data_IF_647349680853
#
_entry.id   IF_647349680853
#
_cell.length_a   1.000
_cell.length_b   1.000
_cell.length_c   1.000
_cell.angle_alpha   90.00
_cell.angle_beta   90.00
_cell.angle_gamma   90.00
#
_symmetry.space_group_name_H-M   'P 1'
#
loop_
_entity.id
_entity.type
_entity.pdbx_description
1 polymer ?
#
# COMPACT_ATOMS: atom_id res chain seq x y z
N UNK A 1 -21.99 -22.88 6.09
CA UNK A 1 -21.06 -21.97 5.20
C UNK A 1 -21.53 -21.14 4.20
N UNK A 2 -21.14 -19.54 4.32
CA UNK A 2 -21.75 -18.78 3.14
C UNK A 2 -20.36 -18.43 1.93
N UNK A 3 -20.99 -18.21 1.07
CA UNK A 3 -20.11 -17.60 0.21
C UNK A 3 -19.79 -16.06 -0.11
N UNK A 4 -18.88 -15.49 0.20
CA UNK A 4 -18.44 -13.83 0.12
C UNK A 4 -17.64 -13.70 -1.00
N UNK A 5 -18.30 -12.96 -1.86
CA UNK A 5 -17.34 -12.27 -3.49
C UNK A 5 -16.96 -10.67 -2.79
N UNK A 6 -15.66 -10.32 -2.57
CA UNK A 6 -14.62 -9.58 -2.32
C UNK A 6 -14.44 -8.95 -3.58
N UNK A 7 -14.66 -7.61 -3.90
CA UNK A 7 -14.32 -6.99 -5.34
C UNK A 7 -13.18 -5.84 -4.87
N UNK A 8 -11.96 -6.14 -5.50
CA UNK A 8 -10.97 -4.68 -5.01
C UNK A 8 -9.66 -5.12 -6.52
N UNK A 9 -10.23 -4.62 -7.26
CA UNK A 9 -9.33 -4.62 -8.88
C UNK A 9 -8.05 -3.70 -8.94
N UNK A 10 -8.01 -2.68 -8.40
CA UNK A 10 -7.23 -1.70 -7.96
C UNK A 10 -7.08 -1.05 -6.96
N UNK A 11 -6.15 0.05 -7.05
CA UNK A 11 -4.21 0.15 -6.93
C UNK A 11 -3.62 -0.98 -6.37
N UNK A 12 -2.71 -1.18 -6.38
CA UNK A 12 -1.59 -2.13 -5.62
C UNK A 12 -1.55 -1.94 -4.10
N UNK A 13 -1.48 -0.20 -3.69
CA UNK A 13 -1.72 0.05 -2.45
C UNK A 13 -2.83 -0.16 -1.86
N UNK A 14 -4.12 -0.32 -2.81
CA UNK A 14 -5.29 0.10 -2.07
C UNK A 14 -5.39 -1.49 -1.87
N UNK A 15 -5.27 -2.57 -2.61
CA UNK A 15 -5.13 -3.72 -2.82
C UNK A 15 -4.48 -4.29 -1.38
N UNK A 16 -3.00 -3.97 -1.24
CA UNK A 16 -2.53 -4.21 0.23
C UNK A 16 -3.09 -4.27 1.20
N UNK A 17 -3.98 -2.92 1.30
CA UNK A 17 -4.83 -2.43 2.46
C UNK A 17 -5.84 -3.58 2.71
N UNK A 18 -6.36 -4.27 2.03
CA UNK A 18 -7.54 -4.49 2.29
C UNK A 18 -7.06 -5.97 2.52
N UNK A 19 -5.79 -6.51 2.48
CA UNK A 19 -5.19 -8.02 3.12
C UNK A 19 -5.30 -8.00 4.70
N UNK A 20 -5.50 -6.68 5.75
CA UNK A 20 -5.31 -7.29 6.93
C UNK A 20 -6.96 -7.66 7.19
N UNK A 21 -7.70 -7.08 6.97
CA UNK A 21 -9.08 -6.98 6.41
C UNK A 21 -9.83 -8.15 6.54
N UNK A 22 -9.35 -8.29 4.96
CA UNK A 22 -10.01 -9.70 4.95
C UNK A 22 -8.86 -11.10 5.67
N UNK A 23 -7.92 -10.95 5.64
CA UNK A 23 -7.37 -12.21 6.44
C UNK A 23 -8.28 -12.21 8.12
N UNK A 24 -8.78 -10.74 9.05
CA UNK A 24 -8.86 -10.90 9.79
C UNK A 24 -10.51 -11.38 9.69
N UNK A 25 -11.38 -11.42 9.06
CA UNK A 25 -12.43 -11.81 8.86
C UNK A 25 -12.93 -13.11 8.29
N UNK A 26 -11.63 -13.74 7.25
CA UNK A 26 -11.34 -15.21 7.44
C UNK A 26 -11.10 -15.85 8.12
N UNK A 27 -10.37 -15.46 9.33
CA UNK A 27 -10.20 -16.19 10.64
C UNK A 27 -11.02 -16.21 11.65
N UNK A 28 -12.09 -15.31 11.27
CA UNK A 28 -12.54 -15.07 12.50
C UNK A 28 -14.16 -15.78 11.91
N UNK A 29 -14.38 -16.46 10.61
CA UNK A 29 -15.40 -17.16 9.87
C UNK A 29 -15.29 -18.07 9.35
N UNK A 30 -14.08 -18.94 9.66
CA UNK A 30 -13.29 -20.15 9.31
C UNK A 30 -14.75 -21.67 8.29
N UNK A 31 -15.84 -21.19 8.17
CA UNK A 31 -16.80 -22.13 7.79
C UNK A 31 -17.26 -21.40 6.76
N UNK A 32 -16.77 -20.49 6.38
CA UNK A 32 -17.41 -19.61 5.46
C UNK A 32 -16.14 -19.15 4.29
N UNK A 33 -17.07 -18.83 3.15
CA UNK A 33 -15.85 -18.97 1.86
C UNK A 33 -16.08 -17.60 1.02
N UNK A 34 -14.83 -16.43 1.11
CA UNK A 34 -14.09 -15.69 0.74
C UNK A 34 -13.75 -15.99 -0.37
N UNK A 35 -14.19 -15.00 -1.61
CA UNK A 35 -13.33 -15.04 -3.09
C UNK A 35 -13.21 -13.44 -3.29
N UNK A 36 -11.64 -13.08 -3.50
CA UNK A 36 -11.02 -12.26 -3.87
C UNK A 36 -11.11 -11.27 -5.15
N UNK A 37 -11.59 -10.86 -5.49
CA UNK A 37 -11.30 -10.46 -7.36
C UNK A 37 -10.98 -9.24 -7.23
N UNK A 38 -9.69 -9.39 -7.88
CA UNK A 38 -8.58 -8.62 -8.11
C UNK A 38 -7.80 -8.46 -9.67
N UNK A 39 -7.00 -7.28 -9.62
CA UNK A 39 -6.20 -8.29 -11.03
C UNK A 39 -5.00 -9.45 -11.40
N UNK A 40 -4.80 -10.06 -11.98
CA UNK A 40 -4.17 -11.07 -11.78
C UNK A 40 -2.61 -11.07 -11.10
N UNK A 41 -1.78 -10.00 -11.39
CA UNK A 41 -0.54 -9.77 -11.07
C UNK A 41 -0.74 -9.37 -9.17
N UNK A 42 -2.01 -8.69 -9.10
CA UNK A 42 -2.05 -8.60 -7.45
C UNK A 42 -2.43 -9.42 -6.61
N UNK A 43 -2.62 -10.52 -6.98
CA UNK A 43 -3.04 -11.94 -6.47
C UNK A 43 -2.12 -12.26 -5.80
N UNK A 44 -0.57 -12.06 -5.93
CA UNK A 44 1.04 -12.46 -5.51
C UNK A 44 1.04 -11.48 -4.13
N UNK A 45 0.10 -10.52 -3.90
CA UNK A 45 -0.13 -9.92 -2.47
C UNK A 45 -0.30 -11.14 -1.75
N UNK A 46 -1.12 -11.87 -1.82
CA UNK A 46 -2.13 -12.50 -1.02
C UNK A 46 -1.17 -14.09 -0.66
N UNK A 47 -0.13 -13.63 0.21
CA UNK A 47 0.86 -15.03 0.35
C UNK A 47 0.24 -14.97 1.76
N UNK A 48 0.33 -16.71 2.15
CA UNK A 48 0.12 -17.36 3.26
C UNK A 48 -1.33 -16.78 3.72
N UNK A 49 -2.46 -16.42 2.83
CA UNK A 49 -3.45 -16.56 2.99
C UNK A 49 -4.33 -17.17 3.94
N UNK A 50 -5.62 -17.55 4.55
CA UNK A 50 -6.72 -18.11 5.30
C UNK A 50 -6.79 -19.44 4.20
N UNK A 51 -7.33 -20.71 4.61
CA UNK A 51 -7.49 -21.78 3.75
C UNK A 51 -9.12 -21.05 2.77
N UNK A 52 -9.55 -20.42 3.43
CA UNK A 52 -10.59 -20.30 2.89
C UNK A 52 -11.17 -18.89 2.07
N UNK A 53 -9.66 -18.32 1.67
CA UNK A 53 -9.54 -17.64 0.66
C UNK A 53 -9.17 -17.91 -0.39
N UNK A 54 -10.03 -17.42 -1.99
CA UNK A 54 -9.42 -17.93 -3.01
C UNK A 54 -9.30 -16.28 -3.65
N UNK A 55 -9.12 -16.85 -4.48
CA UNK A 55 -8.35 -15.44 -5.59
C UNK A 55 -9.09 -15.58 -6.86
N UNK A 56 -9.14 -14.53 -7.23
CA UNK A 56 -9.90 -14.76 -8.67
C UNK A 56 -9.34 -13.85 -9.38
N UNK A 57 -8.29 -13.64 -10.66
CA UNK A 57 -7.92 -12.91 -11.48
C UNK A 57 -8.73 -11.97 -12.58
N UNK A 58 -8.41 -10.75 -12.44
CA UNK A 58 -9.46 -9.99 -13.64
C UNK A 58 -8.74 -9.58 -14.69
N UNK A 59 -8.33 -10.02 -15.95
CA UNK A 59 -8.00 -9.35 -16.60
C UNK A 59 -8.39 -7.80 -17.29
N UNK A 60 -8.84 -6.47 -16.63
CA UNK A 60 -9.15 -4.93 -16.78
C UNK A 60 -8.21 -4.66 -17.77
N UNK A 61 -7.25 -4.94 -18.87
CA UNK A 61 -6.61 -4.71 -19.42
C UNK A 61 -6.77 -5.90 -21.04
N UNK A 62 -7.13 -7.04 -20.85
CA UNK A 62 -7.78 -7.65 -21.96
C UNK A 62 -8.85 -8.28 -22.01
N UNK A 63 -9.53 -9.57 -22.06
CA UNK A 63 -10.62 -10.20 -21.71
C UNK A 63 -11.82 -8.99 -21.22
N UNK A 64 -11.80 -8.44 -20.09
CA UNK A 64 -12.51 -7.49 -18.73
C UNK A 64 -12.32 -6.55 -19.12
N UNK A 65 -11.61 -5.48 -20.43
CA UNK A 65 -11.45 -4.47 -20.54
C UNK A 65 -12.52 -3.61 -20.95
N UNK A 66 -13.75 -4.26 -21.61
CA UNK A 66 -14.87 -3.69 -21.90
C UNK A 66 -15.99 -4.22 -20.62
N UNK A 67 -16.80 -3.09 -20.63
CA UNK A 67 -18.04 -3.29 -19.29
C UNK A 67 -18.80 -4.93 -19.63
N UNK A 68 -18.82 -5.22 -21.24
CA UNK A 68 -19.43 -6.42 -21.43
C UNK A 68 -18.39 -7.77 -20.80
N UNK A 69 -17.67 -7.47 -21.18
CA UNK A 69 -16.16 -8.46 -20.60
C UNK A 69 -16.83 -8.77 -18.90
N UNK A 70 -16.53 -6.96 -18.40
CA UNK A 70 -16.90 -7.48 -16.82
C UNK A 70 -18.19 -8.12 -16.70
N UNK A 71 -19.13 -8.12 -17.28
CA UNK A 71 -20.62 -8.17 -16.97
C UNK A 71 -20.73 -9.77 -17.18
N UNK A 72 -19.79 -10.37 -18.53
CA UNK A 72 -20.02 -11.67 -19.25
C UNK A 72 -19.09 -12.39 -16.98
N UNK A 73 -17.86 -12.10 -17.04
CA UNK A 73 -17.37 -11.93 -16.25
C UNK A 73 -18.46 -12.64 -14.52
N UNK A 74 -19.10 -11.06 -14.66
CA UNK A 74 -19.98 -12.01 -13.49
C UNK A 74 -21.52 -12.37 -13.91
N UNK A 75 -21.82 -12.73 -14.89
CA UNK A 75 -22.61 -13.81 -14.96
C UNK A 75 -21.98 -15.12 -15.01
N UNK A 76 -20.47 -15.49 -15.28
CA UNK A 76 -20.07 -16.47 -15.03
C UNK A 76 -19.99 -16.95 -13.26
N UNK A 77 -19.50 -15.77 -12.90
CA UNK A 77 -19.37 -15.95 -11.14
C UNK A 77 -20.78 -15.86 -10.53
N UNK A 78 -21.61 -15.72 -11.41
CA UNK A 78 -23.28 -16.10 -10.36
C UNK A 78 -23.21 -17.36 -10.42
N UNK A 79 -22.85 -18.43 -10.93
CA UNK A 79 -22.84 -19.75 -10.77
C UNK A 79 -22.18 -20.62 -9.55
N UNK A 80 -21.34 -19.66 -8.69
CA UNK A 80 -20.65 -19.88 -7.92
C UNK A 80 -21.68 -19.67 -6.82
N UNK A 81 -22.73 -19.14 -6.79
CA UNK A 81 -23.80 -19.04 -5.44
C UNK A 81 -23.19 -18.53 -4.36
N UNK A 82 -22.75 -17.15 -4.61
CA UNK A 82 -22.30 -16.30 -3.32
C UNK A 82 -23.90 -15.51 -2.82
N UNK A 83 -23.82 -15.80 -1.37
CA UNK A 83 -24.78 -15.11 -0.77
C UNK A 83 -24.59 -13.61 -0.34
N UNK A 84 -23.49 -13.05 -0.34
CA UNK A 84 -23.57 -11.49 -0.39
C UNK A 84 -22.40 -11.22 -1.41
N UNK A 85 -21.77 -9.69 -1.68
CA UNK A 85 -20.65 -8.92 -2.27
C UNK A 85 -20.25 -8.00 -1.93
N UNK A 86 -19.25 -8.35 -1.47
CA UNK A 86 -18.49 -7.03 -0.63
C UNK A 86 -17.98 -6.19 -1.70
N UNK A 87 -18.19 -5.25 -2.03
CA UNK A 87 -17.92 -4.32 -3.03
C UNK A 87 -16.50 -2.66 -2.33
N UNK A 88 -15.50 -3.27 -2.49
CA UNK A 88 -14.32 -2.50 -1.62
C UNK A 88 -13.72 -1.62 -2.67
N UNK A 89 -14.15 -1.57 -3.87
CA UNK A 89 -13.38 -1.15 -4.85
C UNK A 89 -14.72 0.61 -5.85
N UNK A 90 -15.96 0.29 -5.17
CA UNK A 90 -16.89 0.85 -5.85
C UNK A 90 -16.66 1.87 -6.76
N UNK A 91 -16.32 1.49 -7.81
CA UNK A 91 -15.90 2.06 -9.52
C UNK A 91 -17.06 1.56 -10.38
N UNK A 92 -17.15 2.04 -11.58
CA UNK A 92 -18.16 1.30 -12.75
C UNK A 92 -17.52 -0.32 -12.79
N UNK A 93 -16.51 -0.75 -12.72
CA UNK A 93 -16.61 -2.03 -13.29
C UNK A 93 -17.23 -2.37 -12.06
N UNK A 94 -16.89 -2.45 -10.87
CA UNK A 94 -17.27 -3.26 -9.52
C UNK A 94 -18.35 -2.74 -9.48
N UNK A 95 -19.21 -2.12 -9.97
CA UNK A 95 -20.48 -1.34 -9.74
C UNK A 95 -21.43 -1.98 -10.68
N UNK A 96 -20.97 -2.52 -12.10
CA UNK A 96 -21.71 -3.37 -13.01
C UNK A 96 -21.17 -5.33 -12.43
N UNK A 97 -20.01 -4.73 -11.62
CA UNK A 97 -20.53 -6.99 -11.22
C UNK A 97 -21.39 -6.74 -10.07
N UNK A 98 -21.34 -5.96 -8.92
CA UNK A 98 -22.62 -5.81 -8.34
C UNK A 98 -24.08 -5.92 -8.91
N UNK A 99 -24.12 -5.27 -10.06
CA UNK A 99 -25.42 -4.83 -10.35
C UNK A 99 -26.00 -6.20 -10.81
N UNK A 100 -25.18 -6.89 -11.81
CA UNK A 100 -25.74 -8.45 -11.89
C UNK A 100 -25.94 -9.34 -11.30
N UNK A 101 -25.48 -9.20 -9.55
CA UNK A 101 -25.38 -10.12 -8.62
C UNK A 101 -27.12 -9.21 -7.85
N UNK A 102 -26.99 -7.70 -7.98
CA UNK A 102 -28.50 -7.75 -6.81
C UNK A 102 -29.43 -7.84 -8.00
N UNK A 103 -29.40 -7.67 -9.66
CA UNK A 103 -30.44 -8.55 -10.52
C UNK A 103 -30.91 -9.69 -10.13
N UNK A 104 -30.14 -10.85 -9.35
CA UNK A 104 -30.03 -11.99 -8.69
C UNK A 104 -30.81 -12.27 -7.03
N UNK A 105 -31.15 -11.32 -6.68
CA UNK A 105 -31.09 -11.00 -5.57
C UNK A 105 -30.11 -11.17 -4.33
N UNK A 106 -28.89 -10.97 -4.81
CA UNK A 106 -27.81 -10.85 -4.08
C UNK A 106 -27.70 -9.83 -3.04
N UNK A 107 -27.42 -9.34 -1.99
CA UNK A 107 -26.96 -8.40 -1.57
C UNK A 107 -25.64 -7.68 -1.19
N UNK A 108 -25.65 -6.68 -2.03
CA UNK A 108 -24.31 -5.81 -2.70
C UNK A 108 -24.12 -4.77 -1.19
N UNK A 109 -23.15 -4.76 -0.66
CA UNK A 109 -22.28 -4.09 0.34
C UNK A 109 -21.08 -3.07 -0.33
N UNK A 110 -21.23 -1.55 0.19
CA UNK A 110 -20.66 -1.02 -0.49
C UNK A 110 -19.65 -0.33 -0.10
N UNK A 111 -18.56 -0.14 -0.61
CA UNK A 111 -17.11 1.25 0.29
C UNK A 111 -18.03 2.79 0.18
N UNK A 112 -18.08 3.28 0.75
CA UNK A 112 -18.37 4.62 1.49
C UNK A 112 -16.89 5.49 0.39
N UNK A 113 -16.89 6.00 -0.12
CA UNK A 113 -15.56 7.16 -0.55
C UNK A 113 -15.63 8.26 0.21
N UNK A 114 -16.00 8.49 0.59
CA UNK A 114 -15.96 10.11 1.57
C UNK A 114 -15.72 11.22 0.77
N UNK A 115 -16.36 11.42 -0.54
CA UNK A 115 -15.90 11.99 -1.87
C UNK A 115 -16.06 13.66 -0.99
N UNK A 116 -17.34 13.77 -0.40
CA UNK A 116 -17.46 15.37 -0.26
C UNK A 116 -16.34 15.19 0.80
N UNK A 117 -16.27 14.94 1.98
CA UNK A 117 -15.23 14.88 2.76
C UNK A 117 -13.56 15.31 2.25
N UNK A 118 -12.95 13.82 1.37
CA UNK A 118 -11.92 14.18 0.32
C UNK A 118 -11.96 15.81 -0.47
N UNK A 119 -13.11 16.23 -0.84
CA UNK A 119 -13.15 17.19 -1.57
C UNK A 119 -12.66 18.23 -1.09
N UNK A 120 -13.74 18.49 0.53
CA UNK A 120 -12.98 19.51 1.40
C UNK A 120 -12.00 19.91 1.83
N UNK A 121 -11.33 18.67 2.10
CA UNK A 121 -10.21 18.55 2.81
C UNK A 121 -8.99 18.92 1.31
N UNK A 122 -8.76 18.49 0.50
CA UNK A 122 -8.04 19.38 -0.59
C UNK A 122 -8.86 20.25 -1.48
N UNK A 123 -9.84 21.20 -0.78
CA UNK A 123 -9.90 22.34 -1.10
C UNK A 123 -8.87 23.41 -1.28
N UNK A 124 -9.00 24.53 -1.98
CA UNK A 124 -8.17 25.77 -1.61
C UNK A 124 -7.97 26.31 -0.74
N UNK A 125 -7.42 26.77 0.03
CA UNK A 125 -7.61 27.54 1.76
C UNK A 125 -8.74 29.16 1.21
N UNK A 126 -9.27 29.49 2.58
CA UNK A 126 -9.41 28.64 3.80
C UNK A 126 -10.08 27.51 3.26
N UNK A 127 -9.58 26.65 4.20
CA UNK A 127 -9.86 25.10 4.28
C UNK A 127 -9.58 24.50 5.85
N UNK A 128 -10.30 23.80 6.57
CA UNK A 128 -10.48 22.90 7.74
C UNK A 128 -10.29 21.59 7.16
N UNK A 129 -8.66 21.69 7.74
CA UNK A 129 -7.99 20.19 7.67
C UNK A 129 -8.58 19.16 9.16
N UNK A 130 -8.89 18.26 8.60
CA UNK A 130 -9.80 17.31 9.52
C UNK A 130 -9.26 15.75 9.36
N UNK A 131 -8.69 14.92 9.93
CA UNK A 131 -8.31 13.56 9.95
C UNK A 131 -9.52 12.67 9.07
N UNK A 132 -9.48 12.38 8.10
CA UNK A 132 -10.79 11.39 7.83
C UNK A 132 -10.86 9.85 8.24
N UNK A 133 -11.67 9.32 8.64
CA UNK A 133 -11.55 7.81 8.86
C UNK A 133 -10.87 7.12 8.16
N UNK A 134 -9.91 6.18 8.51
CA UNK A 134 -9.32 5.55 7.59
C UNK A 134 -9.54 4.64 6.67
N UNK A 135 -8.91 4.37 5.73
CA UNK A 135 -9.60 3.47 4.98
C UNK A 135 -9.84 2.00 5.61
N UNK A 136 -8.79 1.66 5.98
CA UNK A 136 -9.01 0.41 6.80
C UNK A 136 -10.31 0.28 7.39
N UNK A 137 -10.25 1.22 8.63
CA UNK A 137 -11.95 1.10 8.96
C UNK A 137 -12.95 0.90 8.07
N UNK A 138 -12.98 2.05 6.96
CA UNK A 138 -14.27 1.89 6.34
C UNK A 138 -14.35 0.69 5.50
N UNK A 139 -12.89 -0.02 5.10
CA UNK A 139 -13.19 -1.65 4.62
C UNK A 139 -13.85 -2.07 6.06
N UNK A 140 -13.42 -2.43 7.23
CA UNK A 140 -13.81 -2.92 7.98
C UNK A 140 -15.79 -2.96 8.38
N UNK A 141 -16.41 -1.60 8.22
CA UNK A 141 -17.28 -1.30 8.28
C UNK A 141 -18.17 -1.76 7.19
N UNK A 142 -17.52 -2.12 5.79
CA UNK A 142 -18.55 -2.68 4.69
C UNK A 142 -18.83 -3.99 5.12
N UNK A 143 -17.68 -4.39 5.76
CA UNK A 143 -17.90 -6.55 6.76
C UNK A 143 -18.77 -6.45 7.39
N UNK A 144 -18.86 -5.24 8.34
CA UNK A 144 -19.85 -5.39 9.28
C UNK A 144 -21.25 -5.18 8.58
N UNK A 145 -21.50 -4.31 7.95
CA UNK A 145 -22.44 -4.22 7.05
C UNK A 145 -23.27 -5.33 6.76
N UNK A 146 -22.64 -6.06 5.87
CA UNK A 146 -22.65 -7.28 5.86
C UNK A 146 -22.75 -8.59 6.24
N UNK A 147 -22.54 -8.08 7.73
CA UNK A 147 -23.21 -8.91 8.84
C UNK A 147 -22.20 -9.87 9.29
N UNK A 148 -21.05 -9.48 8.55
CA UNK A 148 -19.23 -10.38 9.37
C UNK A 148 -19.03 -9.76 10.06
N UNK A 149 -18.96 -10.01 11.58
CA UNK A 149 -18.37 -9.18 12.79
C UNK A 149 -17.07 -10.17 12.65
N UNK A 150 -16.04 -9.46 13.13
CA UNK A 150 -14.72 -9.96 13.50
C UNK A 150 -13.70 -8.91 14.45
N UNK A 151 -12.97 -8.99 15.11
CA UNK A 151 -11.98 -8.27 15.54
C UNK A 151 -10.34 -8.35 14.56
N UNK A 152 -9.64 -6.94 14.63
CA UNK A 152 -8.57 -6.80 13.45
C UNK A 152 -7.29 -7.73 14.58
N UNK A 153 -7.27 -9.03 13.85
CA UNK A 153 -5.84 -10.19 14.18
C UNK A 153 -4.57 -10.32 13.66
N UNK A 154 -4.84 -9.47 11.92
CA UNK A 154 -3.98 -9.58 11.40
C UNK A 154 -2.42 -8.46 12.26
N UNK A 155 -1.45 -9.12 11.52
CA UNK A 155 -0.17 -8.57 12.38
C UNK A 155 0.96 -8.45 11.45
N UNK A 156 1.08 -9.32 10.35
CA UNK A 156 2.42 -9.75 9.43
C UNK A 156 1.73 -10.55 8.77
N UNK A 157 2.13 -10.49 7.47
CA UNK A 157 2.13 -11.83 6.49
C UNK A 157 2.93 -13.15 7.08
N UNK A 158 4.04 -12.77 7.30
CA UNK A 158 5.18 -13.80 8.09
C UNK A 158 4.76 -13.87 9.65
N UNK A 159 3.86 -13.38 10.63
CA UNK A 159 3.81 -13.54 11.57
C UNK A 159 3.49 -15.04 12.25
N UNK A 160 2.94 -15.71 11.36
CA UNK A 160 2.98 -17.48 11.90
C UNK A 160 3.69 -18.40 10.68
N UNK A 161 4.71 -17.96 9.78
CA UNK A 161 5.57 -18.54 8.73
C UNK A 161 6.75 -17.75 9.03
N UNK A 162 7.55 -18.63 9.05
CA UNK A 162 9.52 -18.49 8.55
C UNK A 162 9.42 -18.34 6.72
N UNK A 163 10.34 -16.88 7.11
CA UNK A 163 10.58 -16.38 6.43
C UNK A 163 11.96 -17.43 5.63
N UNK A 164 12.26 -17.58 4.32
CA UNK A 164 13.74 -18.35 3.97
C UNK A 164 14.46 -17.59 4.38
N UNK A 165 15.41 -17.74 4.85
CA UNK A 165 16.55 -16.96 5.22
C UNK A 165 17.86 -17.08 3.93
N UNK A 166 17.84 -18.84 3.52
CA UNK A 166 18.72 -18.56 2.44
C UNK A 166 18.24 -17.51 0.97
N UNK A 167 17.12 -17.33 1.11
CA UNK A 167 16.41 -16.28 0.01
C UNK A 167 16.91 -15.42 0.52
N UNK A 168 16.79 -14.80 1.81
CA UNK A 168 17.60 -13.50 2.18
C UNK A 168 18.58 -13.28 2.12
N UNK A 169 19.42 -14.31 2.12
CA UNK A 169 21.10 -14.42 2.59
C UNK A 169 21.79 -14.35 0.95
N UNK A 170 20.79 -14.73 -0.11
CA UNK A 170 21.10 -14.56 -1.42
C UNK A 170 20.88 -13.20 -2.06
N UNK A 171 19.76 -13.19 -1.46
CA UNK A 171 19.65 -11.02 -1.72
C UNK A 171 20.17 -10.19 -1.33
N UNK A 172 20.66 -10.20 0.21
CA UNK A 172 20.98 -9.07 1.02
C UNK A 172 22.51 -9.36 1.50
N UNK A 173 22.79 -10.73 1.73
CA UNK A 173 23.97 -10.98 2.50
C UNK A 173 23.79 -11.39 4.02
N UNK A 174 25.19 -11.54 5.00
CA UNK A 174 24.63 -11.84 5.96
C UNK A 174 24.21 -10.23 6.47
N UNK A 175 23.62 -10.00 7.96
CA UNK A 175 22.69 -8.72 8.49
C UNK A 175 23.52 -8.32 9.15
N UNK A 176 24.70 -7.44 8.95
CA UNK A 176 25.28 -6.65 9.93
C UNK A 176 24.74 -5.71 10.57
N UNK A 177 24.92 -5.03 11.49
CA UNK A 177 24.31 -3.70 11.56
C UNK A 177 22.81 -3.16 11.74
N UNK A 178 22.47 -1.82 10.81
CA UNK A 178 20.97 -2.01 10.51
C UNK A 178 20.57 -2.06 9.23
N UNK A 179 19.56 -2.29 8.61
CA UNK A 179 18.89 -2.55 7.36
C UNK A 179 18.12 -1.89 7.32
N UNK A 180 18.07 -0.87 6.24
CA UNK A 180 17.25 0.39 6.02
C UNK A 180 16.83 0.18 4.66
N UNK A 181 15.94 0.03 4.45
CA UNK A 181 14.70 0.37 2.96
C UNK A 181 14.52 1.41 2.68
N UNK A 182 14.28 1.74 1.09
CA UNK A 182 14.50 2.97 0.95
C UNK A 182 13.39 2.94 -1.20
N UNK A 183 12.64 3.13 -0.62
CA UNK A 183 11.57 3.65 -2.25
C UNK A 183 11.66 4.76 -2.36
N UNK A 184 11.97 5.75 -3.54
CA UNK A 184 12.37 6.83 -3.36
C UNK A 184 11.08 7.60 -4.12
N UNK A 185 10.52 6.64 -4.73
CA UNK A 185 9.43 6.85 -5.97
C UNK A 185 7.88 6.39 -5.72
N UNK A 186 7.02 7.10 -6.34
CA UNK A 186 5.94 6.87 -6.80
C UNK A 186 5.27 7.64 -8.23
N UNK A 187 3.90 7.08 -8.00
CA UNK A 187 3.03 7.20 -9.48
C UNK A 187 2.96 8.70 -9.71
N UNK A 188 2.54 9.74 -8.73
CA UNK A 188 2.07 10.81 -9.07
C UNK A 188 3.65 11.94 -9.16
N UNK A 189 4.07 12.54 -9.43
CA UNK A 189 4.83 13.56 -9.25
C UNK A 189 4.59 14.62 -7.87
N UNK A 190 3.32 14.50 -7.59
CA UNK A 190 3.00 15.33 -5.76
C UNK A 190 3.47 14.42 -4.63
N UNK A 191 4.07 13.29 -5.13
CA UNK A 191 4.43 12.33 -3.74
C UNK A 191 5.58 12.20 -4.11
N UNK A 192 6.26 12.40 -5.14
CA UNK A 192 7.95 12.35 -5.43
C UNK A 192 8.58 13.33 -4.49
N UNK A 193 9.73 13.18 -3.48
CA UNK A 193 10.63 13.74 -3.19
C UNK A 193 11.85 14.19 -4.10
N UNK A 194 12.53 15.56 -4.32
CA UNK A 194 12.90 15.74 -5.25
C UNK A 194 14.48 14.73 -5.74
N UNK A 195 14.93 13.81 -6.67
CA UNK A 195 15.68 13.41 -7.21
C UNK A 195 17.23 13.39 -6.18
N UNK A 196 17.23 14.50 -6.38
CA UNK A 196 19.00 15.15 -5.82
C UNK A 196 18.76 14.88 -4.36
N UNK A 197 18.14 15.41 -4.02
CA UNK A 197 17.62 15.49 -2.49
C UNK A 197 17.49 14.07 -2.08
N UNK A 198 16.89 13.25 -2.55
CA UNK A 198 16.79 12.03 -1.87
C UNK A 198 18.08 11.01 -2.35
N UNK A 199 19.01 11.26 -3.35
CA UNK A 199 20.24 10.93 -3.61
C UNK A 199 21.03 11.17 -2.39
N UNK A 200 21.17 12.84 -1.90
CA UNK A 200 21.34 13.32 -0.72
C UNK A 200 21.59 12.45 0.77
N UNK A 201 20.14 12.08 0.53
CA UNK A 201 19.39 11.26 1.73
C UNK A 201 20.12 9.85 1.97
N UNK A 202 20.38 9.73 0.53
CA UNK A 202 21.15 8.21 0.19
C UNK A 202 22.56 8.08 0.66
N UNK A 203 22.87 9.70 0.70
CA UNK A 203 24.78 9.59 1.02
C UNK A 203 25.21 9.65 2.37
N UNK A 204 24.08 10.27 2.75
CA UNK A 204 24.33 10.84 4.54
C UNK A 204 24.30 9.17 5.27
N UNK A 205 23.12 8.52 4.64
CA UNK A 205 22.72 7.45 5.11
C UNK A 205 23.61 6.06 5.53
N UNK A 206 24.29 6.03 3.99
CA UNK A 206 25.27 5.34 3.49
C UNK A 206 26.48 5.39 3.85
N UNK A 207 26.97 6.93 4.11
CA UNK A 207 28.39 7.24 5.51
C UNK A 207 28.42 6.40 6.67
N UNK A 208 27.31 5.92 7.17
CA UNK A 208 27.32 5.47 8.46
C UNK A 208 27.89 4.18 8.01
N UNK A 209 28.98 3.70 9.08
CA UNK A 209 29.59 2.58 9.01
C UNK A 209 28.23 1.57 9.41
N UNK A 210 27.53 1.29 10.58
CA UNK A 210 25.91 0.77 10.77
C UNK A 210 25.02 0.90 10.44
N UNK A 211 25.01 0.97 8.45
CA UNK A 211 23.65 1.39 7.82
C UNK A 211 24.20 0.37 6.62
N UNK A 212 23.15 -0.53 5.88
CA UNK A 212 23.21 -1.10 4.57
C UNK A 212 22.16 -0.53 4.20
N UNK A 213 22.14 -0.11 2.71
CA UNK A 213 20.45 0.34 2.29
C UNK A 213 19.88 -0.23 0.99
N UNK A 214 18.69 -0.63 1.05
CA UNK A 214 18.43 -1.33 0.08
C UNK A 214 17.26 -1.01 -0.61
N UNK A 215 17.63 -0.31 -1.78
CA UNK A 215 16.73 0.42 -2.63
C UNK A 215 15.68 -0.43 -3.79
N UNK A 216 14.47 0.21 -3.15
CA UNK A 216 13.45 -0.29 -3.93
C UNK A 216 12.41 0.28 -4.83
N UNK A 217 11.94 -0.31 -6.13
CA UNK A 217 11.59 0.54 -7.35
C UNK A 217 10.86 -0.61 -8.35
N UNK A 218 10.47 -0.03 -9.42
CA UNK A 218 9.88 -0.73 -10.35
C UNK A 218 10.94 -0.77 -11.61
N UNK A 219 10.74 -1.51 -12.42
CA UNK A 219 11.97 -1.81 -14.07
C UNK A 219 11.59 -0.69 -14.09
N UNK A 220 12.63 -0.71 -15.44
CA UNK A 220 13.03 0.81 -16.38
C UNK A 220 13.55 1.79 -15.60
N UNK A 221 12.97 2.87 -15.76
CA UNK A 221 13.56 4.25 -15.29
C UNK A 221 13.62 4.11 -14.12
N UNK A 222 12.70 3.83 -13.57
CA UNK A 222 13.24 3.54 -11.76
C UNK A 222 14.44 2.90 -11.06
N UNK A 223 14.65 1.30 -11.82
CA UNK A 223 15.76 0.88 -11.22
C UNK A 223 16.85 1.66 -12.04
N UNK A 224 17.24 2.08 -13.58
CA UNK A 224 18.23 2.46 -13.62
C UNK A 224 18.86 3.65 -12.69
N UNK A 225 17.65 4.50 -12.47
CA UNK A 225 18.33 5.84 -11.08
C UNK A 225 18.78 4.91 -10.24
N UNK A 226 17.88 3.86 -9.58
CA UNK A 226 18.62 2.83 -8.12
C UNK A 226 20.21 2.42 -8.53
N UNK A 227 19.94 1.33 -9.71
CA UNK A 227 21.41 1.46 -10.16
C UNK A 227 22.12 1.72 -10.22
N UNK A 228 22.35 3.03 -10.61
CA UNK A 228 23.29 3.79 -10.10
C UNK A 228 23.50 4.47 -9.43
N UNK A 229 22.47 4.86 -8.29
CA UNK A 229 22.58 5.56 -6.99
C UNK A 229 23.70 3.76 -6.10
N UNK A 230 23.52 3.07 -6.66
CA UNK A 230 24.10 2.12 -5.74
C UNK A 230 24.99 1.90 -6.24
N UNK A 231 25.58 1.31 -7.47
CA UNK A 231 26.79 1.44 -7.88
C UNK A 231 27.87 2.65 -7.19
N UNK A 232 27.67 3.91 -7.20
CA UNK A 232 28.39 4.79 -6.42
C UNK A 232 28.46 4.70 -5.00
N UNK A 233 28.12 3.53 -4.31
CA UNK A 233 28.08 3.37 -2.50
C UNK A 233 28.21 1.71 -2.37
N UNK A 234 29.48 1.79 -1.65
CA UNK A 234 29.61 0.07 -1.20
C UNK A 234 28.37 -0.84 -0.40
N UNK A 235 27.66 0.22 0.90
CA UNK A 235 26.82 -0.41 1.57
C UNK A 235 25.60 0.11 1.02
N UNK A 236 25.69 0.08 -0.48
CA UNK A 236 23.78 0.29 -1.36
C UNK A 236 23.40 -0.95 -2.30
N UNK A 237 22.66 -1.28 -2.21
CA UNK A 237 22.04 -2.30 -3.04
C UNK A 237 20.52 -2.09 -3.73
N UNK A 238 20.38 -1.93 -4.98
CA UNK A 238 19.49 -2.16 -5.86
C UNK A 238 18.29 -3.33 -5.79
N UNK A 239 17.44 -3.14 -5.19
CA UNK A 239 16.57 -4.60 -5.82
C UNK A 239 15.41 -4.66 -6.52
N UNK A 240 15.47 -3.59 -7.24
CA UNK A 240 14.64 -2.69 -8.33
C UNK A 240 14.61 -3.78 -9.28
N UNK A 241 13.24 -4.62 -9.79
CA UNK A 241 13.41 -5.03 -10.91
C UNK A 241 13.91 -6.67 -11.16
N UNK A 242 14.78 -7.14 -9.76
CA UNK A 242 15.44 -8.03 -9.88
C UNK A 242 14.99 -9.21 -9.49
N UNK A 243 13.89 -8.91 -8.66
CA UNK A 243 13.59 -9.91 -7.54
C UNK A 243 11.52 -9.82 -7.93
N UNK A 244 11.04 -11.14 -6.96
CA UNK A 244 9.84 -11.46 -7.26
C UNK A 244 9.08 -9.88 -6.29
N UNK A 245 7.64 -10.09 -6.25
CA UNK A 245 7.11 -9.08 -5.14
C UNK A 245 7.14 -9.63 -3.86
N UNK A 246 7.05 -11.48 -3.57
CA UNK A 246 6.97 -12.39 -2.40
C UNK A 246 8.43 -12.23 -1.95
N UNK A 247 9.68 -12.00 -2.76
CA UNK A 247 10.89 -11.88 -2.11
C UNK A 247 11.16 -10.72 -1.68
N UNK A 248 10.79 -9.62 -2.45
CA UNK A 248 10.68 -8.22 -1.91
C UNK A 248 10.32 -8.07 -0.52
N UNK A 249 8.39 -8.42 -0.70
CA UNK A 249 7.92 -8.81 1.08
C UNK A 249 9.23 -9.39 2.19
N UNK A 250 9.77 -11.04 1.45
CA UNK A 250 10.46 -11.04 2.65
C UNK A 250 11.97 -10.76 3.20
N UNK A 251 12.39 -9.91 2.10
CA UNK A 251 13.65 -9.05 2.61
C UNK A 251 13.24 -7.62 3.40
N UNK A 252 12.11 -6.98 2.92
CA UNK A 252 11.28 -6.08 3.53
C UNK A 252 11.17 -6.43 4.88
N UNK A 253 10.49 -7.58 5.84
CA UNK A 253 10.26 -7.83 7.00
C UNK A 253 11.61 -8.05 7.40
N UNK A 254 12.72 -8.17 7.09
CA UNK A 254 14.04 -8.49 7.78
C UNK A 254 14.30 -7.04 7.83
N UNK A 255 13.91 -6.02 7.25
CA UNK A 255 14.20 -4.58 7.70
C UNK A 255 14.19 -3.70 9.28
N UNK A 256 14.89 -3.24 9.23
CA UNK A 256 14.72 -2.57 10.78
C UNK A 256 13.49 -1.14 10.63
N UNK A 257 14.10 -0.83 9.21
CA UNK A 257 13.18 0.54 8.87
C UNK A 257 13.09 0.40 7.32
N UNK A 258 11.82 1.51 7.43
CA UNK A 258 11.77 1.24 5.67
C UNK A 258 11.80 3.14 5.44
N UNK A 259 12.06 3.33 4.59
CA UNK A 259 11.76 4.93 4.30
C UNK A 259 11.32 5.20 3.01
N UNK A 260 10.31 5.82 2.70
CA UNK A 260 9.07 5.53 1.27
C UNK A 260 8.67 6.96 1.03
N UNK A 261 7.55 7.20 0.15
CA UNK A 261 6.51 7.90 -0.35
C UNK A 261 6.04 7.60 -0.01
N UNK A 262 4.47 8.36 0.14
CA UNK A 262 3.05 7.86 -0.06
C UNK A 262 2.96 7.10 -1.39
N UNK A 263 3.30 6.15 -1.20
CA UNK A 263 3.18 4.57 -2.48
C UNK A 263 3.08 3.32 -1.78
N UNK A 264 2.50 2.67 -2.55
CA UNK A 264 2.64 1.26 -2.19
C UNK A 264 3.46 0.29 -1.71
N UNK A 265 4.88 1.07 -1.63
CA UNK A 265 5.97 0.18 -0.76
C UNK A 265 5.71 0.23 0.45
N UNK A 266 4.88 1.75 0.97
CA UNK A 266 4.39 2.24 2.36
C UNK A 266 3.68 1.07 2.76
N UNK A 267 2.74 0.60 2.27
CA UNK A 267 1.51 -0.53 2.33
C UNK A 267 2.19 -1.94 2.58
N UNK A 268 3.42 -2.27 1.92
CA UNK A 268 4.42 -3.54 1.90
C UNK A 268 4.99 -3.32 3.21
N UNK A 269 5.49 -2.41 3.73
CA UNK A 269 6.04 -2.68 4.47
C UNK A 269 5.27 -2.78 6.24
N UNK A 270 4.25 -1.86 5.72
CA UNK A 270 3.24 -2.27 7.07
C UNK A 270 2.39 -3.71 6.87
N UNK A 271 2.97 -4.21 5.56
CA UNK A 271 1.43 -5.81 5.44
C UNK A 271 3.02 -6.79 6.24
N UNK A 272 4.08 -6.56 5.77
CA UNK A 272 5.37 -7.90 7.00
C UNK A 272 5.69 -7.22 8.34
N UNK A 273 5.10 -5.77 8.67
CA UNK A 273 5.29 -5.13 10.02
C UNK A 273 6.78 -4.58 10.16
N UNK A 274 7.06 -4.22 9.34
CA UNK A 274 8.48 -3.16 9.25
C UNK A 274 8.10 -1.79 9.36
N UNK A 275 8.92 -1.36 10.48
CA UNK A 275 9.04 0.38 10.66
C UNK A 275 8.73 0.89 9.50
N UNK A 276 7.96 2.25 9.49
CA UNK A 276 8.11 3.13 8.47
C UNK A 276 8.25 4.65 8.57
N UNK A 277 9.36 5.24 7.93
CA UNK A 277 9.03 6.77 7.78
C UNK A 277 8.77 7.02 6.44
N UNK A 278 7.97 7.70 6.32
CA UNK A 278 7.05 8.45 4.87
C UNK A 278 6.76 9.42 5.13
N UNK A 279 7.38 10.09 3.65
CA UNK A 279 7.50 11.05 2.80
C UNK A 279 6.56 11.91 2.08
N UNK A 280 5.87 13.05 2.61
CA UNK A 280 4.69 12.98 2.21
C UNK A 280 4.11 14.65 1.26
N UNK A 281 3.74 14.96 0.42
CA UNK A 281 4.02 16.34 -0.11
C UNK A 281 2.76 16.64 -0.64
N UNK A 282 1.62 16.41 -1.74
CA UNK A 282 0.69 17.15 -2.06
C UNK A 282 -0.53 16.26 -1.44
N UNK A 283 -0.35 15.22 -0.90
CA UNK A 283 -1.03 14.44 -0.35
C UNK A 283 -1.07 14.57 1.13
N UNK A 284 -1.67 13.76 2.26
CA UNK A 284 -1.61 14.13 3.41
C UNK A 284 -2.30 12.71 4.37
N UNK A 285 -1.82 12.39 5.54
CA UNK A 285 -2.23 11.45 6.19
C UNK A 285 -3.44 11.22 6.97
N UNK A 286 -4.15 12.44 6.54
CA UNK A 286 -5.46 12.81 6.79
C UNK A 286 -6.59 12.40 6.25
N UNK A 287 -5.93 12.46 4.55
CA UNK A 287 -7.06 11.52 3.34
C UNK A 287 -7.48 10.12 3.60
N UNK A 288 -6.50 9.48 5.16
CA UNK A 288 -6.99 8.22 5.59
C UNK A 288 -6.37 7.17 5.06
N UNK A 289 -5.53 6.95 4.28
CA UNK A 289 -4.56 6.39 3.76
C UNK A 289 -3.15 5.75 3.99
N UNK A 290 -3.22 5.90 5.43
CA UNK A 290 -1.88 5.87 5.79
C UNK A 290 -1.86 3.96 6.65
N UNK A 291 -0.81 3.54 6.25
CA UNK A 291 -0.44 2.33 6.60
C UNK A 291 -1.27 1.48 7.55
N UNK A 292 -2.18 0.25 7.62
CA UNK A 292 -2.33 -0.23 8.91
C UNK A 292 -1.72 -0.50 9.34
N UNK A 293 -1.63 -0.38 10.80
CA UNK A 293 -1.16 -0.65 11.87
C UNK A 293 0.18 0.18 12.49
N UNK A 294 0.29 1.45 11.51
CA UNK A 294 1.47 2.44 11.73
C UNK A 294 0.83 3.74 12.22
N UNK A 295 1.17 4.52 12.95
CA UNK A 295 0.96 5.93 13.22
C UNK A 295 1.43 6.90 12.26
N UNK A 296 0.86 7.84 11.87
CA UNK A 296 1.37 9.07 10.90
C UNK A 296 2.15 10.12 11.96
N UNK A 297 2.85 9.82 12.80
CA UNK A 297 4.12 10.71 13.40
C UNK A 297 5.50 10.31 13.02
N UNK A 298 5.34 9.23 12.51
CA UNK A 298 6.69 9.08 11.38
C UNK A 298 6.34 9.81 10.03
N UNK A 299 5.47 10.49 9.82
CA UNK A 299 5.08 11.15 8.26
C UNK A 299 5.77 12.20 8.30
N UNK A 300 6.62 12.47 7.34
CA UNK A 300 7.55 13.55 7.23
C UNK A 300 6.71 14.35 6.40
N UNK A 301 6.36 15.55 6.63
CA UNK A 301 5.73 16.61 5.89
C UNK A 301 6.05 17.85 6.14
N UNK A 302 5.87 18.84 5.31
CA UNK A 302 5.84 20.53 5.41
C UNK A 302 4.41 21.16 5.81
N UNK A 303 4.41 22.07 7.07
CA UNK A 303 3.28 22.41 7.30
C UNK A 303 2.94 24.25 6.09
N UNK A 304 2.32 23.28 5.19
CA UNK A 304 1.41 24.78 4.52
C UNK A 304 0.08 24.70 4.04
N UNK A 305 -0.67 26.06 4.23
CA UNK A 305 -2.19 26.06 4.14
C UNK A 305 -2.29 25.54 2.77
N UNK A 306 -1.25 25.09 2.03
CA UNK A 306 -2.39 24.93 -0.01
C UNK A 306 -2.35 23.12 0.16
N UNK A 307 -2.00 22.42 1.44
CA UNK A 307 -2.01 20.93 1.52
C UNK A 307 -2.96 20.29 2.16
N UNK A 308 -3.47 19.77 2.27
CA UNK A 308 -3.14 18.65 0.46
C UNK A 308 -4.16 18.86 -0.24
N UNK A 309 -3.57 19.76 -1.64
CA UNK A 309 -4.05 20.06 -2.54
C UNK A 309 -4.64 18.91 -3.88
N UNK A 310 -4.40 17.72 -3.31
CA UNK A 310 -5.01 16.61 -4.13
C UNK A 310 -4.52 15.40 -3.25
N UNK A 311 -5.78 14.39 -3.20
CA UNK A 311 -6.12 13.05 -2.47
C UNK A 311 -5.10 12.35 -2.98
N UNK A 312 -4.60 11.99 -4.61
CA UNK A 312 -3.95 10.74 -4.67
C UNK A 312 -2.36 11.55 -5.55
N UNK A 313 -2.08 13.09 -5.26
CA UNK A 313 -0.75 13.53 -5.80
C UNK A 313 -1.05 13.67 -6.92
N UNK A 314 -1.95 13.51 -7.57
CA UNK A 314 -2.10 13.88 -8.96
C UNK A 314 -2.59 15.25 -10.04
N UNK A 315 -2.52 16.07 -9.13
CA UNK A 315 -2.54 17.29 -9.25
C UNK A 315 -1.09 18.08 -9.66
N UNK A 316 -1.57 19.15 -10.74
CA UNK A 316 -0.11 19.78 -10.78
C UNK A 316 0.07 21.19 -9.51
N UNK A 317 1.05 21.17 -9.32
CA UNK A 317 1.27 22.35 -8.11
C UNK A 317 0.62 23.33 -8.54
N UNK A 318 -0.15 24.28 -8.04
CA UNK A 318 -0.68 25.32 -8.20
C UNK A 318 0.39 26.56 -8.12
N UNK A 319 1.13 26.49 -7.00
CA UNK A 319 2.46 27.54 -6.33
C UNK A 319 3.35 27.25 -7.62
N UNK A 320 3.55 26.29 -8.44
CA UNK A 320 4.73 25.99 -8.77
C UNK A 320 5.91 25.73 -8.78
N UNK A 321 6.39 25.80 -7.61
CA UNK A 321 7.35 25.71 -6.63
C UNK A 321 7.51 24.18 -5.64
N UNK A 322 6.53 23.49 -5.76
CA UNK A 322 6.11 21.96 -5.28
C UNK A 322 6.80 22.24 -3.63
N UNK A 323 7.15 23.67 -2.74
CA UNK A 323 7.60 23.83 -1.44
C UNK A 323 7.02 22.40 -0.27
N UNK A 324 5.88 21.83 -0.80
CA UNK A 324 5.35 20.36 0.04
C UNK A 324 6.62 19.74 0.40
N UNK A 325 7.74 19.60 -0.58
CA UNK A 325 8.72 18.88 -1.12
C UNK A 325 10.25 19.36 -0.83
N UNK A 326 10.11 20.30 -1.30
CA UNK A 326 11.59 21.04 -1.68
C UNK A 326 12.04 21.56 -0.62
N UNK A 327 11.24 21.73 0.40
CA UNK A 327 11.71 22.64 1.33
C UNK A 327 11.81 21.25 2.94
N UNK A 328 11.29 20.15 2.17
CA UNK A 328 12.15 19.36 3.14
C UNK A 328 13.35 18.83 3.28
N UNK A 329 14.35 19.35 4.52
CA UNK A 329 16.06 19.03 4.29
C UNK A 329 15.80 17.65 4.71
N UNK A 330 16.92 17.11 3.72
CA UNK A 330 17.48 15.56 3.31
C UNK A 330 17.84 15.38 5.25
N UNK A 331 18.43 16.22 5.91
CA UNK A 331 18.74 16.30 7.67
C UNK A 331 18.01 15.68 8.17
N UNK A 332 16.55 16.05 7.98
CA UNK A 332 15.29 16.19 9.00
C UNK A 332 14.90 14.58 8.38
N UNK A 333 15.02 14.12 7.04
CA UNK A 333 15.19 12.74 7.02
C UNK A 333 15.76 11.74 7.83
N UNK A 334 17.26 12.30 7.34
CA UNK A 334 18.21 11.04 7.89
C UNK A 334 18.13 11.21 9.28
N UNK A 335 17.64 12.43 10.19
CA UNK A 335 17.57 11.97 11.84
C UNK A 335 16.14 11.30 11.75
N UNK A 336 15.34 11.39 11.60
CA UNK A 336 14.34 10.35 11.66
C UNK A 336 14.05 8.92 11.54
N UNK A 337 14.86 9.09 10.31
CA UNK A 337 15.34 7.30 10.35
C UNK A 337 16.32 7.26 11.21
N UNK A 338 17.17 7.54 11.71
CA UNK A 338 18.45 7.20 12.98
C UNK A 338 17.63 7.03 13.96
N UNK A 339 16.91 8.22 14.11
CA UNK A 339 15.80 7.95 15.61
C UNK A 339 15.58 7.08 15.79
N UNK A 340 14.60 6.43 14.56
CA UNK A 340 13.97 5.20 14.85
C UNK A 340 14.56 3.89 14.97
N UNK A 341 16.11 4.05 14.45
CA UNK A 341 16.91 2.57 14.65
C UNK A 341 17.15 2.65 15.89
N UNK A 342 17.77 4.02 16.52
CA UNK A 342 18.51 4.34 17.92
C UNK A 342 16.88 4.30 19.32
N UNK A 343 15.83 3.89 18.99
CA UNK A 343 14.99 3.84 19.63
C UNK A 343 14.30 2.16 19.77
N UNK A 344 14.19 1.84 21.06
CA UNK A 344 13.83 0.38 21.66
C UNK A 344 12.54 0.61 20.54
N UNK A 345 12.10 -1.16 20.10
CA UNK A 345 10.93 -1.00 19.14
C UNK A 345 9.65 -1.37 20.64
N UNK A 346 8.65 -0.88 20.27
CA UNK A 346 7.98 -0.50 21.42
C UNK A 346 6.85 -2.12 21.78
#
# INVERSE_FOLDING_TARGET
MAKTLIIRLSAIGDVAMTIPIIYSVARAHPEDAFTVLTQPFLTTLFIHRPENVTLVGVDTKGTEHSLWGVVRLALRLTHERFDRVVDLHNVIRSRAIGFVFQLRGVPVYRLDKMRRERRALTARPPKTIRPLRPVTERYADVFRAAGLSFSRTFVSLFAAHLVDEAVISEMAGEKTGHWVGVAPFARHVGKIYPPAQMERVIDLLSGREDITLFLFGGKGDEQAVLDRWAAARPRVRSMAGRYTLNQELALISRLDIFLCMDSANMHFAALVGTPVVSVWGATHPFAGFYPYGLSPEDAIQEDLDCRPCSTFGDKPCHRGDWACMTRIAPERIVRRVVERLGGVKP
#
